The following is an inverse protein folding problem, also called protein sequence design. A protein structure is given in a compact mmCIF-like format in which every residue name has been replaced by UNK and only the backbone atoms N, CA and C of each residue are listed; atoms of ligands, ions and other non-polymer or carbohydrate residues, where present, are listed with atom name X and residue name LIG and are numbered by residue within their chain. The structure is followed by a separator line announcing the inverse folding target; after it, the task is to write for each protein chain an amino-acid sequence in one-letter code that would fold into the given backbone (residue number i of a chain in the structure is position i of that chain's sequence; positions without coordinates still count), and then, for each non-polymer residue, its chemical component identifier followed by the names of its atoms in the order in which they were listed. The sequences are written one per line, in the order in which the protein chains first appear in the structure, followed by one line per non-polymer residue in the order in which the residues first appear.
data_IF_518474470567
#
_entry.id   IF_518474470567
#
_cell.length_a   1.000
_cell.length_b   1.000
_cell.length_c   1.000
_cell.angle_alpha   90.00
_cell.angle_beta   90.00
_cell.angle_gamma   90.00
#
_symmetry.space_group_name_H-M   'P 1'
#
loop_
_entity.id
_entity.type
_entity.pdbx_description
1 polymer ?
#
# COMPACT_ATOMS: atom_id res chain seq x y z
N UNK A 1 8.74 6.38 -96.96
CA UNK A 1 10.80 6.58 -96.36
C UNK A 1 10.79 7.63 -95.66
N UNK A 2 10.67 7.58 -94.29
CA UNK A 2 10.54 8.88 -93.34
C UNK A 2 11.91 8.08 -92.68
N UNK A 3 12.83 8.91 -92.61
CA UNK A 3 14.01 8.72 -91.30
C UNK A 3 13.90 10.06 -91.16
N UNK A 4 13.22 10.25 -89.55
CA UNK A 4 13.41 10.74 -88.44
C UNK A 4 14.66 11.01 -87.73
N UNK A 5 15.29 12.11 -87.20
CA UNK A 5 16.78 12.49 -86.19
C UNK A 5 15.64 12.35 -84.97
N UNK A 6 16.65 11.26 -84.08
CA UNK A 6 16.49 11.41 -83.14
C UNK A 6 17.13 12.70 -82.31
N UNK A 7 16.43 13.62 -81.58
CA UNK A 7 17.39 14.66 -80.63
C UNK A 7 16.95 13.33 -79.42
N UNK A 8 18.40 13.61 -78.21
CA UNK A 8 18.49 12.59 -77.03
C UNK A 8 17.57 13.02 -76.59
N UNK A 9 17.35 11.78 -75.46
CA UNK A 9 16.44 12.31 -73.85
C UNK A 9 17.47 12.29 -72.87
N UNK A 10 18.75 13.19 -73.40
CA UNK A 10 19.92 13.44 -72.54
C UNK A 10 19.61 14.92 -71.99
N UNK A 11 19.24 15.67 -73.01
CA UNK A 11 18.94 16.89 -73.09
C UNK A 11 18.13 17.89 -71.42
N UNK A 12 17.06 17.45 -71.38
CA UNK A 12 15.80 17.48 -70.49
C UNK A 12 16.46 16.65 -69.34
N UNK A 13 17.32 15.85 -68.96
CA UNK A 13 17.61 14.95 -67.90
C UNK A 13 18.78 15.98 -67.26
N UNK A 14 19.91 16.53 -68.14
CA UNK A 14 20.69 17.38 -67.51
C UNK A 14 20.26 18.57 -66.82
N UNK A 15 19.42 19.54 -67.35
CA UNK A 15 18.53 20.43 -67.19
C UNK A 15 17.84 20.28 -65.59
N UNK A 16 16.66 19.23 -65.74
CA UNK A 16 16.93 18.76 -64.19
C UNK A 16 17.56 18.92 -63.30
N UNK A 17 19.02 17.91 -63.38
CA UNK A 17 19.72 18.03 -62.46
C UNK A 17 20.87 19.65 -61.83
N UNK A 18 20.75 20.18 -62.78
CA UNK A 18 21.23 21.70 -62.48
C UNK A 18 20.25 22.57 -61.45
N UNK A 19 19.18 22.54 -61.79
CA UNK A 19 18.18 22.98 -61.08
C UNK A 19 17.63 22.49 -59.91
N UNK A 20 18.27 21.09 -59.33
CA UNK A 20 17.96 20.67 -58.04
C UNK A 20 19.40 20.82 -57.61
N UNK A 21 20.71 21.07 -58.26
CA UNK A 21 22.07 21.37 -57.43
C UNK A 21 21.79 22.87 -57.53
N UNK A 22 21.01 23.78 -58.00
CA UNK A 22 20.95 25.42 -57.29
C UNK A 22 20.62 25.10 -56.39
N UNK A 23 19.19 24.80 -55.42
CA UNK A 23 18.32 24.68 -54.74
C UNK A 23 19.56 24.10 -53.61
N UNK A 24 19.58 23.28 -53.86
CA UNK A 24 20.51 22.45 -52.66
C UNK A 24 21.92 23.88 -52.61
N UNK A 25 22.46 24.45 -53.07
CA UNK A 25 23.28 25.40 -52.90
C UNK A 25 22.82 26.68 -52.59
N UNK A 26 21.76 27.26 -52.19
CA UNK A 26 21.16 28.35 -51.90
C UNK A 26 20.93 27.59 -50.12
N UNK A 27 19.80 26.23 -50.14
CA UNK A 27 19.72 26.35 -49.09
C UNK A 27 21.22 26.30 -48.25
N UNK A 28 22.36 25.47 -49.06
CA UNK A 28 23.41 24.86 -47.82
C UNK A 28 23.46 27.02 -47.50
N UNK A 29 24.03 27.30 -48.50
CA UNK A 29 24.79 28.95 -48.03
C UNK A 29 23.39 29.28 -46.78
N UNK A 30 21.59 29.60 -47.11
CA UNK A 30 21.15 29.99 -46.14
C UNK A 30 21.32 29.55 -44.85
N UNK A 31 21.73 27.80 -44.81
CA UNK A 31 22.26 27.59 -43.59
C UNK A 31 23.43 27.79 -42.68
N UNK A 32 24.36 28.11 -44.28
CA UNK A 32 25.28 28.54 -43.36
C UNK A 32 25.51 30.04 -42.60
N UNK A 33 24.59 30.82 -43.53
CA UNK A 33 24.29 32.45 -42.82
C UNK A 33 23.89 32.33 -41.72
N UNK A 34 22.94 31.49 -41.65
CA UNK A 34 21.98 31.14 -40.53
C UNK A 34 22.80 31.29 -39.03
N UNK A 35 23.55 30.08 -39.48
CA UNK A 35 24.89 29.75 -37.92
C UNK A 35 26.14 30.36 -38.05
N UNK A 36 26.07 31.49 -39.17
CA UNK A 36 27.21 32.80 -38.31
C UNK A 36 26.48 34.07 -38.48
N UNK A 37 24.95 33.80 -37.80
CA UNK A 37 24.29 35.28 -37.22
C UNK A 37 23.81 34.84 -36.01
N UNK A 38 24.24 33.57 -35.31
CA UNK A 38 24.03 33.05 -34.25
C UNK A 38 25.02 33.69 -33.10
N UNK A 39 24.61 34.60 -31.62
CA UNK A 39 25.51 35.20 -31.14
C UNK A 39 26.31 34.24 -30.30
N UNK A 40 27.97 34.20 -30.66
CA UNK A 40 28.18 32.56 -29.42
C UNK A 40 27.81 32.78 -27.78
N UNK A 41 27.49 31.61 -27.78
CA UNK A 41 27.17 31.44 -26.38
C UNK A 41 28.45 31.55 -25.40
N UNK A 42 28.78 32.46 -24.22
CA UNK A 42 29.78 31.94 -23.38
C UNK A 42 30.11 30.69 -22.87
N UNK A 43 31.18 30.37 -23.13
CA UNK A 43 32.11 29.37 -23.08
C UNK A 43 32.09 29.15 -21.18
N UNK A 44 30.97 28.26 -20.70
CA UNK A 44 31.50 27.82 -19.41
C UNK A 44 32.76 26.81 -19.29
N UNK A 45 33.33 27.22 -18.99
CA UNK A 45 34.50 26.16 -18.30
C UNK A 45 33.99 24.90 -18.04
N UNK A 46 33.32 23.81 -18.20
CA UNK A 46 33.27 22.17 -17.69
C UNK A 46 34.13 22.01 -17.41
N UNK A 47 34.22 22.15 -15.54
CA UNK A 47 35.59 21.41 -15.06
C UNK A 47 34.74 19.83 -15.00
N UNK A 48 35.56 18.95 -15.38
CA UNK A 48 35.24 17.47 -15.43
C UNK A 48 35.29 17.44 -14.11
N UNK A 49 33.93 16.99 -13.48
CA UNK A 49 33.32 16.73 -12.23
C UNK A 49 33.42 15.35 -12.06
N UNK A 50 34.60 14.44 -12.07
CA UNK A 50 34.64 13.07 -11.65
C UNK A 50 33.48 12.79 -10.61
N UNK A 51 31.96 12.20 -11.25
CA UNK A 51 31.32 11.17 -10.47
C UNK A 51 32.08 10.30 -9.87
N UNK A 52 32.56 10.78 -8.70
CA UNK A 52 32.56 9.53 -7.73
C UNK A 52 31.46 8.62 -7.84
N UNK A 53 31.20 7.50 -8.36
CA UNK A 53 30.13 6.82 -7.43
C UNK A 53 30.39 6.85 -6.07
N UNK A 54 29.62 7.49 -5.23
CA UNK A 54 29.74 7.05 -3.83
C UNK A 54 28.70 5.57 -3.93
N UNK A 55 29.61 4.51 -2.88
CA UNK A 55 29.60 3.73 -2.75
C UNK A 55 28.54 4.14 -1.80
N UNK A 56 27.23 3.76 -2.00
CA UNK A 56 26.60 3.98 -0.49
C UNK A 56 27.05 3.08 0.61
N UNK A 57 27.01 3.90 1.97
CA UNK A 57 27.63 2.96 2.82
C UNK A 57 27.14 1.97 3.60
N UNK A 58 27.42 1.08 2.85
CA UNK A 58 26.63 -0.20 3.66
C UNK A 58 26.02 0.17 5.04
N UNK A 59 24.72 -0.22 5.09
CA UNK A 59 23.71 0.44 6.23
C UNK A 59 24.38 -0.54 7.56
N UNK A 60 24.74 0.18 8.44
CA UNK A 60 25.11 -0.10 9.53
C UNK A 60 24.53 -0.86 10.40
N UNK A 61 24.26 -2.16 10.58
CA UNK A 61 24.00 -2.73 11.23
C UNK A 61 23.59 -2.68 13.16
N UNK A 62 22.62 -2.60 13.50
CA UNK A 62 22.72 -2.75 14.79
C UNK A 62 22.71 -4.23 15.55
N UNK A 63 23.41 -4.36 16.42
CA UNK A 63 23.14 -5.00 17.45
C UNK A 63 22.12 -6.46 16.87
N UNK A 64 20.81 -6.14 17.37
CA UNK A 64 19.83 -7.01 16.64
C UNK A 64 19.90 -7.55 14.90
N UNK A 65 20.02 -6.54 14.72
CA UNK A 65 20.16 -6.67 13.04
C UNK A 65 21.00 -7.36 12.80
N UNK A 66 22.26 -7.79 13.15
CA UNK A 66 23.65 -8.00 12.62
C UNK A 66 23.08 -9.76 13.85
N UNK A 67 22.26 -10.00 15.02
CA UNK A 67 22.05 -11.59 14.94
C UNK A 67 21.15 -11.93 14.25
N UNK A 68 20.22 -11.38 13.66
CA UNK A 68 18.95 -11.60 12.68
C UNK A 68 19.39 -11.93 11.63
N UNK A 69 20.71 -10.77 11.02
CA UNK A 69 21.31 -11.33 9.58
C UNK A 69 21.97 -12.67 9.68
N UNK A 70 22.80 -12.79 10.86
CA UNK A 70 23.82 -14.06 11.09
C UNK A 70 22.67 -15.56 11.19
N UNK A 71 21.54 -15.04 11.70
CA UNK A 71 20.58 -16.25 11.45
C UNK A 71 19.77 -16.59 10.14
N UNK A 72 19.62 -15.47 9.68
CA UNK A 72 18.93 -15.56 7.84
C UNK A 72 19.31 -14.82 7.11
N UNK A 73 21.16 -16.16 6.82
CA UNK A 73 21.50 -15.71 5.33
C UNK A 73 21.33 -15.23 4.15
N UNK A 74 20.07 -15.96 4.36
CA UNK A 74 19.07 -15.95 2.38
C UNK A 74 18.61 -14.21 2.28
N UNK A 75 18.15 -13.64 3.75
CA UNK A 75 17.47 -12.15 3.95
C UNK A 75 18.44 -11.70 3.36
N UNK A 76 18.08 -10.29 2.42
CA UNK A 76 18.64 -9.09 2.19
C UNK A 76 18.89 -8.14 3.79
N UNK A 77 19.51 -7.15 3.53
CA UNK A 77 19.97 -6.27 4.63
C UNK A 77 18.26 -5.59 5.21
N UNK A 78 18.05 -4.80 3.79
CA UNK A 78 16.79 -4.32 3.91
C UNK A 78 15.78 -5.09 4.60
N UNK A 79 15.70 -6.14 4.16
CA UNK A 79 14.53 -7.14 4.91
C UNK A 79 14.93 -7.47 5.91
N UNK A 80 16.28 -7.67 6.61
CA UNK A 80 16.28 -7.87 7.78
C UNK A 80 16.16 -6.48 8.84
N UNK A 81 16.12 -5.42 8.57
CA UNK A 81 15.95 -4.21 9.49
C UNK A 81 14.62 -4.31 9.53
N UNK A 82 13.86 -4.36 7.60
CA UNK A 82 12.34 -4.37 8.39
C UNK A 82 12.00 -5.45 9.37
N UNK A 83 11.84 -6.79 9.04
CA UNK A 83 12.11 -7.73 10.22
C UNK A 83 11.92 -7.22 11.18
N UNK A 84 13.00 -6.87 11.55
CA UNK A 84 13.59 -6.23 13.60
C UNK A 84 13.09 -4.91 13.90
N UNK A 85 12.63 -4.24 13.01
CA UNK A 85 12.14 -3.11 13.22
C UNK A 85 10.47 -3.34 13.45
N UNK A 86 9.77 -4.63 12.57
CA UNK A 86 8.62 -5.14 13.24
C UNK A 86 8.33 -5.83 14.68
N UNK A 87 9.47 -6.13 15.24
CA UNK A 87 9.90 -7.46 16.30
C UNK A 87 10.17 -8.48 15.88
N UNK A 88 9.95 -8.93 14.31
CA UNK A 88 9.94 -10.13 13.92
C UNK A 88 11.28 -11.12 14.49
N UNK A 89 11.94 -10.30 15.04
CA UNK A 89 13.22 -11.12 16.25
C UNK A 89 12.89 -11.71 17.26
N UNK A 90 11.70 -11.46 17.68
CA UNK A 90 11.31 -11.16 19.28
C UNK A 90 10.03 -12.54 19.32
N UNK A 91 9.89 -13.19 20.00
CA UNK A 91 8.77 -13.62 20.17
C UNK A 91 7.50 -12.65 20.74
N UNK A 92 6.60 -13.84 19.82
CA UNK A 92 5.36 -12.82 20.22
C UNK A 92 4.76 -12.73 21.86
N UNK A 93 4.22 -11.21 22.52
CA UNK A 93 3.66 -10.86 23.22
C UNK A 93 4.74 -11.02 24.69
N UNK A 94 5.83 -11.32 24.33
CA UNK A 94 7.24 -11.24 25.22
C UNK A 94 8.15 -9.60 25.26
N UNK A 95 7.78 -8.90 24.59
CA UNK A 95 8.40 -7.60 24.53
C UNK A 95 7.27 -6.67 24.51
N UNK A 96 6.33 -6.60 24.53
CA UNK A 96 5.10 -5.75 24.04
C UNK A 96 5.72 -4.50 24.51
N UNK A 97 5.25 -3.24 24.07
CA UNK A 97 4.98 -1.48 23.87
C UNK A 97 3.40 -1.20 23.99
N UNK A 98 3.50 0.09 24.60
CA UNK A 98 2.29 0.59 24.81
C UNK A 98 2.52 1.38 23.71
N UNK A 99 0.90 1.42 22.26
CA UNK A 99 0.75 2.48 21.71
C UNK A 99 1.42 3.38 22.32
N UNK A 100 1.78 4.95 21.30
CA UNK A 100 2.00 6.11 21.98
C UNK A 100 1.12 6.95 21.98
N UNK A 101 0.77 7.04 20.49
CA UNK A 101 -0.32 7.59 19.95
C UNK A 101 -1.69 7.15 19.85
N UNK A 102 -2.41 7.54 20.94
CA UNK A 102 -3.89 6.64 21.02
C UNK A 102 -4.74 7.33 19.83
N UNK A 103 -4.54 8.65 19.58
CA UNK A 103 -5.72 9.35 19.05
C UNK A 103 -5.49 8.99 17.18
N UNK A 104 -4.23 8.39 16.96
CA UNK A 104 -3.72 8.50 15.64
C UNK A 104 -4.89 7.55 15.09
N UNK A 105 -4.81 7.26 13.73
CA UNK A 105 -6.02 6.15 12.79
C UNK A 105 -4.88 5.49 12.45
N UNK A 106 -3.49 5.62 12.64
CA UNK A 106 -2.85 4.50 12.10
C UNK A 106 -1.82 3.45 13.25
N UNK A 107 -2.83 4.30 14.31
CA UNK A 107 -2.26 3.20 15.46
C UNK A 107 -1.82 1.56 14.86
N UNK A 108 -0.75 1.06 15.41
CA UNK A 108 -0.43 0.08 15.48
C UNK A 108 -0.42 -1.04 16.75
N UNK A 109 -1.61 -2.14 16.38
CA UNK A 109 -1.86 -2.85 17.26
C UNK A 109 -1.84 -4.08 17.00
N UNK A 110 -0.86 -5.04 17.92
CA UNK A 110 -0.66 -6.23 17.48
C UNK A 110 -0.13 -7.09 18.40
N UNK A 111 0.97 -8.18 18.39
CA UNK A 111 1.54 -9.20 19.37
C UNK A 111 3.17 -8.29 20.11
N UNK A 112 2.74 -6.92 19.54
CA UNK A 112 4.21 -6.02 20.08
C UNK A 112 3.80 -4.98 20.99
N UNK A 113 2.63 -4.63 19.90
CA UNK A 113 1.52 -3.14 20.46
C UNK A 113 0.83 -3.07 21.22
N UNK A 114 0.26 -2.98 22.59
CA UNK A 114 -1.10 -2.65 22.97
C UNK A 114 -1.18 -1.74 23.18
N UNK A 115 -2.77 -1.34 23.54
CA UNK A 115 -3.43 -0.21 24.11
C UNK A 115 -3.81 -0.38 25.89
N UNK A 116 -3.56 0.15 26.34
CA UNK A 116 -3.95 0.40 27.60
C UNK A 116 -5.26 -0.41 28.35
N UNK A 117 -5.17 -1.05 29.32
CA UNK A 117 -6.59 -1.72 29.84
C UNK A 117 -8.41 -1.02 29.82
N UNK A 118 -7.89 0.53 30.38
CA UNK A 118 -8.85 1.64 30.22
C UNK A 118 -9.55 1.75 29.16
N UNK A 119 -8.53 2.31 28.25
CA UNK A 119 -8.51 2.54 26.60
C UNK A 119 -9.88 2.50 25.76
N UNK A 120 -10.96 3.40 25.98
CA UNK A 120 -11.79 3.55 25.42
C UNK A 120 -11.97 4.96 24.58
N UNK A 121 -11.87 4.47 22.93
CA UNK A 121 -12.11 6.50 22.33
C UNK A 121 -12.98 6.98 22.63
N UNK A 122 -13.17 8.11 22.92
CA UNK A 122 -13.79 9.24 23.10
C UNK A 122 -15.02 9.66 22.10
N UNK A 123 -14.82 9.44 21.37
CA UNK A 123 -15.21 9.75 19.75
C UNK A 123 -16.14 8.56 18.75
N UNK A 124 -16.87 7.85 19.74
CA UNK A 124 -17.56 6.11 18.97
C UNK A 124 -19.34 6.65 19.07
N UNK A 125 -19.15 6.43 17.44
CA UNK A 125 -20.53 6.49 17.04
C UNK A 125 -21.04 5.03 16.46
N UNK A 126 -22.51 4.76 16.57
CA UNK A 126 -23.32 4.00 16.05
C UNK A 126 -23.25 3.88 14.59
N UNK A 127 -22.86 2.57 14.10
CA UNK A 127 -22.69 2.57 13.01
C UNK A 127 -23.91 2.32 12.11
N UNK A 128 -24.84 2.92 11.67
CA UNK A 128 -26.29 2.71 10.65
C UNK A 128 -26.53 1.57 10.00
N UNK A 129 -25.36 1.22 8.95
CA UNK A 129 -25.63 -0.30 8.57
C UNK A 129 -25.16 -1.51 9.01
N UNK A 130 -24.92 -1.48 10.62
CA UNK A 130 -24.89 -2.53 11.35
C UNK A 130 -25.73 -3.72 10.66
N UNK A 131 -25.48 -5.00 10.74
CA UNK A 131 -25.92 -6.04 10.28
C UNK A 131 -26.93 -6.56 12.03
N UNK A 132 -27.40 -8.03 11.61
CA UNK A 132 -28.56 -8.81 12.54
C UNK A 132 -27.63 -9.00 13.71
N UNK A 133 -26.23 -8.97 14.06
CA UNK A 133 -25.67 -8.71 15.21
C UNK A 133 -26.09 -7.72 16.17
N UNK A 134 -27.08 -6.63 16.17
CA UNK A 134 -27.18 -5.54 16.85
C UNK A 134 -26.65 -4.78 16.50
N UNK A 135 -26.48 -3.03 17.19
CA UNK A 135 -25.58 -1.91 16.99
C UNK A 135 -24.26 -2.11 17.35
N UNK A 136 -23.29 -1.97 16.49
CA UNK A 136 -21.83 -1.97 16.98
C UNK A 136 -21.37 -0.38 16.42
N UNK A 137 -19.90 -0.30 16.89
CA UNK A 137 -19.65 0.99 17.16
C UNK A 137 -18.18 1.31 16.10
N UNK A 138 -17.71 2.33 15.81
CA UNK A 138 -16.99 3.30 15.51
C UNK A 138 -16.64 4.57 15.88
N UNK A 139 -15.13 4.41 16.12
CA UNK A 139 -14.71 6.20 15.98
C UNK A 139 -15.51 7.15 14.81
N UNK A 140 -15.78 7.68 14.77
CA UNK A 140 -16.54 8.69 14.61
C UNK A 140 -16.56 8.54 12.55
N UNK A 141 -15.13 9.09 12.76
CA UNK A 141 -14.06 9.05 11.20
C UNK A 141 -14.30 8.23 10.32
N UNK A 142 -13.92 6.71 11.09
CA UNK A 142 -14.06 5.55 10.36
C UNK A 142 -15.41 5.07 10.29
N UNK A 143 -16.85 5.04 11.30
CA UNK A 143 -17.98 4.92 11.16
C UNK A 143 -18.73 6.15 9.84
N UNK A 144 -17.80 7.17 9.72
CA UNK A 144 -18.22 7.87 8.75
C UNK A 144 -17.88 7.75 6.95
N UNK A 145 -16.79 7.07 7.12
CA UNK A 145 -16.43 6.96 5.89
C UNK A 145 -16.79 5.18 5.63
N UNK A 146 -17.02 4.32 6.57
CA UNK A 146 -17.77 2.98 6.25
C UNK A 146 -19.02 3.18 5.64
N UNK A 147 -19.90 4.10 6.28
CA UNK A 147 -20.91 3.82 5.34
C UNK A 147 -21.24 4.67 3.97
N UNK A 148 -20.14 5.78 3.95
CA UNK A 148 -19.70 5.93 2.34
C UNK A 148 -19.25 4.87 1.59
N UNK A 149 -18.71 3.59 1.81
CA UNK A 149 -18.21 2.60 1.63
C UNK A 149 -19.65 1.72 1.41
N UNK A 150 -19.85 1.28 2.30
CA UNK A 150 -21.24 0.71 2.16
C UNK A 150 -22.49 1.54 0.95
N UNK A 151 -22.97 2.53 1.01
CA UNK A 151 -23.43 3.09 0.08
C UNK A 151 -22.61 3.01 -1.55
N UNK A 152 -21.55 2.93 -1.67
CA UNK A 152 -21.11 2.64 -3.01
C UNK A 152 -21.05 1.13 -3.21
N UNK A 153 -20.79 0.46 -2.25
CA UNK A 153 -21.34 -1.14 -2.89
C UNK A 153 -22.80 -1.49 -3.11
N UNK A 154 -23.93 -0.12 -2.45
CA UNK A 154 -25.02 -0.62 -3.05
C UNK A 154 -25.09 0.19 -4.40
N UNK A 155 -24.14 0.82 -5.11
CA UNK A 155 -24.53 1.29 -6.13
C UNK A 155 -23.89 0.38 -7.06
N UNK A 156 -22.80 -0.35 -6.57
CA UNK A 156 -22.54 -1.59 -7.65
C UNK A 156 -23.45 -3.21 -7.47
N UNK A 157 -24.61 -2.55 -6.54
CA UNK A 157 -25.42 -4.37 -6.53
C UNK A 157 -25.63 -5.30 -5.63
N UNK A 158 -24.02 -4.88 -4.25
CA UNK A 158 -24.41 -5.69 -3.64
C UNK A 158 -24.13 -4.93 -1.92
N UNK A 159 -24.73 -5.86 -1.27
CA UNK A 159 -24.64 -5.46 0.29
C UNK A 159 -23.51 -5.81 0.72
N UNK A 160 -22.78 -4.36 1.93
CA UNK A 160 -21.99 -4.49 2.73
C UNK A 160 -22.59 -3.84 4.39
N UNK A 161 -22.27 -4.96 4.76
CA UNK A 161 -22.59 -4.35 6.41
C UNK A 161 -21.84 -4.83 7.52
N UNK A 162 -21.72 -3.81 8.45
CA UNK A 162 -21.20 -4.29 9.67
C UNK A 162 -21.51 -5.38 10.55
N UNK A 163 -20.71 -6.69 10.94
CA UNK A 163 -21.11 -7.55 11.84
C UNK A 163 -20.27 -7.58 12.80
N UNK A 164 -18.67 -6.74 13.78
CA UNK A 164 -18.23 -6.82 14.82
C UNK A 164 -17.51 -5.75 14.37
N UNK A 165 -17.48 -4.60 15.19
CA UNK A 165 -16.61 -3.30 15.47
C UNK A 165 -15.60 -3.22 16.55
N UNK A 166 -15.44 -2.15 17.06
CA UNK A 166 -15.62 -1.85 18.96
C UNK A 166 -15.86 -2.99 19.77
N UNK A 167 -14.33 -3.76 20.05
CA UNK A 167 -14.81 -4.37 21.10
C UNK A 167 -13.78 -3.79 22.61
N UNK A 168 -14.78 -3.80 23.44
CA UNK A 168 -13.25 -2.85 24.74
C UNK A 168 -13.02 -4.25 25.48
N UNK A 169 -11.62 -3.76 26.06
CA UNK A 169 -10.15 -4.22 26.03
C UNK A 169 -11.07 -5.38 27.27
N UNK A 170 -12.27 -4.99 28.27
CA UNK A 170 -13.18 -6.07 28.99
C UNK A 170 -13.79 -7.39 28.39
N UNK A 171 -14.40 -7.12 27.31
CA UNK A 171 -15.08 -8.04 26.21
C UNK A 171 -13.74 -9.00 25.61
N UNK A 172 -12.44 -8.26 25.24
CA UNK A 172 -11.38 -8.60 24.59
C UNK A 172 -10.87 -10.13 26.00
N UNK A 173 -10.54 -9.42 26.96
CA UNK A 173 -10.63 -10.46 28.02
C UNK A 173 -11.32 -11.31 28.18
N UNK A 174 -12.64 -11.33 28.29
CA UNK A 174 -13.59 -12.69 28.50
C UNK A 174 -13.39 -13.71 27.11
N UNK A 175 -13.15 -12.94 26.21
CA UNK A 175 -13.14 -13.84 24.99
C UNK A 175 -11.84 -14.69 24.75
N UNK A 176 -10.69 -14.21 25.59
CA UNK A 176 -9.31 -14.48 25.46
C UNK A 176 -9.32 -15.51 26.36
N UNK A 177 -9.89 -15.27 27.79
CA UNK A 177 -9.68 -16.30 28.82
C UNK A 177 -10.65 -17.55 28.63
N UNK A 178 -11.74 -17.35 27.82
CA UNK A 178 -12.77 -18.63 27.99
C UNK A 178 -12.09 -19.45 26.40
N UNK A 179 -11.14 -18.69 25.58
CA UNK A 179 -10.35 -19.96 24.59
C UNK A 179 -9.33 -20.25 25.29
N UNK A 180 -8.48 -19.60 26.21
CA UNK A 180 -7.40 -20.88 27.69
C UNK A 180 -7.90 -21.33 28.15
N UNK A 181 -9.53 -21.45 28.41
CA UNK A 181 -10.34 -22.27 30.03
C UNK A 181 -10.40 -23.38 28.89
N UNK A 182 -10.85 -23.30 27.57
CA UNK A 182 -11.33 -24.80 26.33
C UNK A 182 -10.25 -25.23 26.38
N UNK A 183 -9.12 -24.25 25.43
CA UNK A 183 -8.01 -24.94 24.26
C UNK A 183 -6.97 -25.13 25.11
N UNK A 184 -6.57 -24.38 25.85
CA UNK A 184 -5.26 -24.23 26.43
C UNK A 184 -4.39 -22.56 25.98
N UNK A 185 -3.33 -22.22 26.80
CA UNK A 185 -3.06 -20.97 26.09
C UNK A 185 -2.24 -20.88 24.97
N UNK A 186 -1.83 -21.68 24.37
CA UNK A 186 -0.77 -21.82 23.00
C UNK A 186 -1.76 -22.06 22.06
N UNK A 187 -3.13 -22.62 22.04
CA UNK A 187 -3.64 -22.95 21.02
C UNK A 187 -4.70 -21.27 21.16
N UNK A 188 -5.29 -20.61 22.23
CA UNK A 188 -5.53 -19.56 22.32
C UNK A 188 -4.81 -18.31 21.88
N UNK A 189 -3.59 -18.70 21.60
CA UNK A 189 -2.63 -17.29 21.57
C UNK A 189 -2.51 -17.65 19.45
N UNK A 190 -2.95 -18.02 19.18
CA UNK A 190 -2.69 -18.89 17.79
C UNK A 190 -4.10 -17.98 17.62
N UNK A 191 -5.04 -18.00 18.02
CA UNK A 191 -6.54 -17.97 17.14
C UNK A 191 -7.05 -16.57 17.86
N UNK A 192 -6.95 -16.04 19.18
CA UNK A 192 -7.25 -15.17 19.94
C UNK A 192 -6.66 -14.22 20.04
N UNK A 193 -6.58 -12.85 19.67
CA UNK A 193 -5.30 -11.89 20.38
C UNK A 193 -5.69 -11.77 21.78
N UNK A 194 -4.65 -11.27 22.49
CA UNK A 194 -4.70 -10.96 24.01
C UNK A 194 -4.99 -9.55 24.17
N UNK A 195 -5.62 -9.64 25.12
CA UNK A 195 -6.17 -8.02 25.70
C UNK A 195 -5.55 -7.17 25.34
N UNK A 196 -5.80 -5.82 25.03
CA UNK A 196 -4.91 -4.88 24.30
C UNK A 196 -4.74 -4.88 22.72
N UNK A 197 -4.21 -6.20 22.85
CA UNK A 197 -3.45 -6.28 21.39
C UNK A 197 -4.54 -6.62 20.34
N UNK A 198 -5.35 -6.48 20.80
CA UNK A 198 -6.82 -6.46 19.64
C UNK A 198 -7.30 -5.29 18.87
N UNK A 199 -6.78 -5.23 17.73
CA UNK A 199 -7.29 -3.80 16.80
C UNK A 199 -8.85 -3.05 17.19
N UNK A 200 -10.16 -4.18 17.18
CA UNK A 200 -10.98 -3.83 17.93
C UNK A 200 -11.29 -2.71 18.47
N UNK A 201 -10.15 -2.67 19.79
CA UNK A 201 -10.53 -1.93 20.31
C UNK A 201 -9.73 -0.21 19.89
N UNK A 202 -9.50 -0.32 19.19
CA UNK A 202 -9.32 1.20 18.23
C UNK A 202 -10.41 1.70 18.20
N UNK A 203 -11.54 1.03 18.08
CA UNK A 203 -12.86 1.20 17.34
C UNK A 203 -12.54 1.92 15.52
N UNK A 204 -11.05 1.60 15.11
CA UNK A 204 -10.93 1.65 13.59
C UNK A 204 -10.82 0.41 12.88
N UNK A 205 -11.28 -0.43 13.01
CA UNK A 205 -11.56 -2.05 12.63
C UNK A 205 -13.21 -2.21 12.24
N UNK A 206 -13.82 -3.02 11.14
CA UNK A 206 -14.69 -3.73 11.35
C UNK A 206 -14.67 -5.21 10.65
N UNK A 207 -15.26 -6.18 11.12
CA UNK A 207 -15.65 -7.41 10.22
C UNK A 207 -17.13 -7.23 9.74
N UNK A 208 -16.82 -7.46 8.32
CA UNK A 208 -18.16 -7.13 7.61
C UNK A 208 -18.38 -8.82 7.14
N UNK A 209 -19.85 -8.18 6.26
CA UNK A 209 -20.47 -9.25 5.79
C UNK A 209 -21.33 -8.69 4.73
N UNK A 210 -21.53 -9.45 3.32
CA UNK A 210 -21.93 -9.73 2.35
C UNK A 210 -23.21 -9.74 1.63
N UNK A 211 -24.29 -9.17 1.01
CA UNK A 211 -25.45 -9.77 0.95
C UNK A 211 -26.22 -10.56 2.35
N UNK A 212 -25.83 -9.75 3.55
CA UNK A 212 -26.34 -10.23 4.79
C UNK A 212 -26.42 -11.82 5.19
N UNK A 213 -25.13 -12.54 4.22
CA UNK A 213 -24.86 -13.78 4.51
C UNK A 213 -24.36 -14.44 6.14
N UNK A 214 -25.04 -14.78 6.74
CA UNK A 214 -24.89 -15.33 8.34
C UNK A 214 -24.29 -16.45 8.31
N UNK A 215 -23.18 -16.86 7.25
CA UNK A 215 -22.26 -18.01 7.50
C UNK A 215 -21.07 -18.02 7.65
N UNK A 216 -20.20 -18.32 8.04
CA UNK A 216 -18.29 -18.39 8.58
C UNK A 216 -18.38 -17.16 7.88
N UNK A 217 -17.65 -16.09 8.36
CA UNK A 217 -16.99 -14.95 8.11
C UNK A 217 -15.98 -15.10 6.94
N UNK A 218 -15.42 -16.01 6.55
CA UNK A 218 -14.17 -16.47 5.81
C UNK A 218 -15.66 -16.70 4.32
N UNK A 219 -16.94 -16.82 4.39
CA UNK A 219 -17.32 -16.97 3.62
C UNK A 219 -17.23 -15.39 1.93
N UNK A 220 -17.24 -14.57 2.90
CA UNK A 220 -16.78 -13.31 2.33
C UNK A 220 -15.31 -13.26 1.29
N UNK A 221 -14.87 -14.12 1.50
CA UNK A 221 -13.23 -14.55 0.21
C UNK A 221 -14.41 -15.01 -1.02
N UNK A 222 -15.39 -15.48 -1.27
CA UNK A 222 -15.98 -16.35 -1.77
C UNK A 222 -17.28 -15.41 -2.93
N UNK A 223 -17.62 -14.51 -2.08
CA UNK A 223 -18.80 -13.15 -2.61
C UNK A 223 -18.23 -12.79 -4.12
N UNK A 224 -19.16 -12.55 -5.06
CA UNK A 224 -18.66 -12.27 -6.20
C UNK A 224 -17.82 -10.93 -6.54
N UNK A 225 -18.49 -9.83 -5.36
CA UNK A 225 -18.18 -8.58 -5.33
C UNK A 225 -17.07 -8.70 -4.63
N UNK A 226 -16.05 -9.29 -3.99
CA UNK A 226 -15.17 -9.25 -3.06
C UNK A 226 -14.10 -8.54 -4.10
N UNK A 227 -13.22 -8.91 -5.25
CA UNK A 227 -12.51 -8.57 -5.95
C UNK A 227 -13.00 -6.87 -6.20
N UNK A 228 -14.15 -6.49 -6.23
CA UNK A 228 -14.83 -5.03 -6.37
C UNK A 228 -14.12 -4.01 -5.15
N UNK A 229 -14.37 -5.00 -3.96
CA UNK A 229 -14.29 -4.49 -1.86
C UNK A 229 -12.92 -4.28 -2.22
N UNK A 230 -11.78 -4.98 -2.89
CA UNK A 230 -10.30 -5.09 -2.33
C UNK A 230 -9.61 -4.14 -3.25
N UNK A 231 -10.52 -3.69 -4.42
CA UNK A 231 -9.86 -2.86 -5.56
C UNK A 231 -10.14 -1.00 -4.64
N UNK A 232 -11.72 -1.16 -4.26
CA UNK A 232 -12.01 0.26 -3.96
C UNK A 232 -12.02 0.69 -2.77
N UNK A 233 -11.79 -0.67 -1.50
CA UNK A 233 -11.95 -0.02 -0.35
C UNK A 233 -11.18 1.36 0.48
N UNK A 234 -9.62 1.19 -0.49
CA UNK A 234 -9.09 2.11 0.00
C UNK A 234 -9.36 3.44 -0.04
N UNK A 235 -9.88 3.84 -1.52
CA UNK A 235 -10.83 5.16 -1.49
C UNK A 235 -11.88 5.78 -0.52
N UNK A 236 -12.09 4.55 0.46
CA UNK A 236 -13.09 5.16 1.58
C UNK A 236 -11.91 5.26 2.65
N UNK A 237 -10.45 4.86 2.68
CA UNK A 237 -9.81 4.88 4.00
C UNK A 237 -9.91 3.54 4.48
N UNK A 238 -10.02 2.15 3.95
CA UNK A 238 -9.85 1.39 4.37
C UNK A 238 -9.27 0.35 3.83
N UNK A 239 -8.34 -0.60 4.66
CA UNK A 239 -7.47 -1.70 4.41
C UNK A 239 -8.23 -2.79 4.65
N UNK A 240 -7.19 -4.33 3.35
CA UNK A 240 -7.62 -5.37 4.21
C UNK A 240 -6.58 -5.30 4.96
N UNK A 241 -6.91 -5.74 6.48
CA UNK A 241 -5.37 -5.62 7.64
C UNK A 241 -4.87 -7.14 7.50
N UNK A 242 -5.20 -8.35 6.92
CA UNK A 242 -4.61 -9.27 7.01
C UNK A 242 -4.68 -9.94 5.89
N UNK A 243 -3.73 -10.01 4.99
CA UNK A 243 -3.72 -10.15 3.36
C UNK A 243 -3.53 -11.31 3.37
N UNK A 244 -3.98 -12.33 2.66
CA UNK A 244 -3.17 -13.85 2.27
C UNK A 244 -1.81 -13.95 2.67
N UNK A 245 -0.89 -12.87 1.93
CA UNK A 245 0.78 -12.81 1.19
C UNK A 245 1.49 -12.05 2.61
N UNK A 246 0.43 -11.75 3.83
CA UNK A 246 1.35 -11.06 4.59
C UNK A 246 1.29 -11.31 6.35
N UNK A 247 0.96 -12.74 6.24
CA UNK A 247 0.87 -13.55 7.50
C UNK A 247 2.13 -13.92 8.27
N UNK A 248 3.10 -13.67 7.57
CA UNK A 248 4.89 -13.50 8.24
C UNK A 248 4.92 -12.32 8.63
N UNK A 249 4.25 -11.07 8.30
CA UNK A 249 4.27 -9.34 8.87
C UNK A 249 3.25 -9.33 9.99
N UNK A 250 2.07 -9.71 9.80
CA UNK A 250 1.33 -9.48 10.82
C UNK A 250 0.89 -10.35 11.81
N UNK A 251 1.48 -11.59 11.99
CA UNK A 251 1.08 -12.59 12.32
C UNK A 251 -0.09 -13.14 13.02
N UNK A 252 -1.05 -12.94 11.99
CA UNK A 252 -2.42 -13.01 11.88
C UNK A 252 -2.42 -13.56 10.95
N UNK A 253 -3.35 -15.28 10.49
CA UNK A 253 -3.84 -15.42 9.81
C UNK A 253 -4.97 -14.92 8.75
N UNK A 254 -4.55 -15.05 7.45
CA UNK A 254 -5.78 -14.09 6.66
C UNK A 254 -7.35 -14.19 6.94
N UNK A 255 -7.76 -12.67 6.52
CA UNK A 255 -8.99 -12.47 7.73
C UNK A 255 -9.81 -11.98 6.34
N UNK A 256 -10.64 -12.55 5.38
CA UNK A 256 -11.13 -11.83 4.13
C UNK A 256 -11.86 -10.58 4.43
N UNK A 257 -12.43 -10.88 5.78
CA UNK A 257 -13.75 -10.23 6.10
C UNK A 257 -13.12 -9.06 7.09
N UNK A 258 -11.86 -8.93 7.35
CA UNK A 258 -11.79 -7.58 8.43
C UNK A 258 -10.84 -6.46 8.02
N UNK A 259 -11.60 -5.59 7.83
CA UNK A 259 -10.85 -4.20 7.74
C UNK A 259 -10.74 -3.09 8.78
N UNK A 260 -9.75 -2.55 8.29
CA UNK A 260 -9.50 -1.40 9.10
C UNK A 260 -8.98 0.17 8.23
N UNK A 261 -9.56 0.90 9.22
CA UNK A 261 -9.63 2.42 8.67
C UNK A 261 -8.10 3.00 9.10
N UNK A 262 -7.63 3.69 8.13
CA UNK A 262 -6.27 4.38 8.15
C UNK A 262 -5.96 5.85 7.45
N UNK A 263 -7.49 6.29 7.29
CA UNK A 263 -7.55 7.52 6.52
C UNK A 263 -7.19 6.81 5.06
N UNK A 264 -7.78 7.79 4.05
CA UNK A 264 -7.61 7.78 2.37
C UNK A 264 -6.03 7.59 2.10
N UNK A 265 -5.16 8.62 2.28
CA UNK A 265 -4.13 8.82 1.79
C UNK A 265 -3.32 7.46 1.85
N UNK A 266 -3.31 6.93 3.36
CA UNK A 266 -2.77 5.76 3.53
C UNK A 266 -2.94 4.35 3.22
N UNK A 267 -4.44 4.50 3.13
CA UNK A 267 -4.89 3.42 2.65
C UNK A 267 -4.52 3.27 1.45
N UNK A 268 -4.76 4.01 0.63
CA UNK A 268 -4.16 4.77 -1.12
C UNK A 268 -2.81 3.81 -1.59
N UNK A 269 -1.76 4.45 -0.58
CA UNK A 269 -0.32 3.85 -0.50
C UNK A 269 -0.15 2.64 -0.32
N UNK A 270 -0.94 1.90 0.97
CA UNK A 270 -1.01 0.59 1.21
C UNK A 270 -1.31 -0.36 -0.05
N UNK A 271 -2.03 0.50 -0.59
CA UNK A 271 -3.31 -0.29 -1.65
C UNK A 271 -2.62 -0.49 -3.04
N UNK A 272 -1.54 0.79 -3.12
CA UNK A 272 -0.68 0.72 -4.32
C UNK A 272 0.49 0.12 -4.38
N UNK A 273 1.05 -0.12 -3.33
CA UNK A 273 1.68 -0.78 -2.93
C UNK A 273 1.91 -2.10 -2.19
N UNK A 274 0.75 -2.47 -1.81
CA UNK A 274 0.42 -4.20 -1.83
C UNK A 274 1.16 -4.07 -0.25
N UNK A 275 0.81 -3.04 0.54
CA UNK A 275 1.59 -3.38 1.75
C UNK A 275 0.55 -3.81 2.72
N UNK A 276 0.99 -4.42 4.01
CA UNK A 276 0.06 -4.61 5.30
C UNK A 276 0.53 -3.03 5.88
N UNK A 277 -0.16 -2.91 7.76
CA UNK A 277 -0.01 -1.77 7.75
C UNK A 277 1.34 -1.76 8.35
N UNK A 278 1.78 -2.67 8.95
CA UNK A 278 3.35 -2.91 9.57
C UNK A 278 4.50 -2.32 8.02
N UNK A 279 4.13 -2.65 7.42
CA UNK A 279 4.98 -2.58 6.06
C UNK A 279 4.87 -0.87 5.75
N UNK A 280 3.78 -0.32 5.93
CA UNK A 280 3.27 1.41 5.56
C UNK A 280 3.94 1.74 6.60
N UNK A 281 4.11 1.58 8.18
CA UNK A 281 4.27 2.67 8.85
C UNK A 281 6.05 2.44 9.15
N UNK A 282 6.57 0.87 8.12
CA UNK A 282 8.11 0.63 8.06
C UNK A 282 8.61 2.08 6.77
N UNK A 283 7.70 2.03 5.67
CA UNK A 283 7.88 2.48 4.64
C UNK A 283 8.05 4.05 4.47
N UNK A 284 7.15 4.63 5.56
CA UNK A 284 6.14 5.79 5.57
C UNK A 284 6.77 7.23 6.19
N UNK A 285 7.98 6.04 7.22
CA UNK A 285 9.19 7.11 7.83
C UNK A 285 10.00 8.16 7.24
#
# INVERSE_FOLDING_TARGET
MKRKRRLTKLGAFLIGIIAVLAVALIASLGFLGYKMLQPTEPKTEIKEEVKKEEKEAEPVLNDREQAYAKAHPDLSIEEVQKQVWMHLDQEPYTHMQPVEDLDSMLQLVNKYYDLPSDYEPSDLISVSSSGENGTVYMRKEAADAFEKLVQASLEQGFILNACSAYRSYGYQENLYNNGVANYGQEYADAYWTRPGSSEHQTGLSVDIRMDNDTSDLDAVRNHPSYSWLLEHMHEYGFILRYPDDKEDYTLIAPESWHLRYVGVDAATKIHENQWCLEEYLYYAQ
#
